data_IF_729833745843
#
_entry.id   IF_729833745843
#
_cell.length_a   1.000
_cell.length_b   1.000
_cell.length_c   1.000
_cell.angle_alpha   90.00
_cell.angle_beta   90.00
_cell.angle_gamma   90.00
#
_symmetry.space_group_name_H-M   'P 1'
#
loop_
_entity.id
_entity.type
_entity.pdbx_description
1 polymer ?
#
# COMPACT_ATOMS: atom_id res chain seq x y z
N UNK A 1 -7.38 -2.04 -4.37
CA UNK A 1 -7.15 -1.18 -5.62
C UNK A 1 -6.97 0.02 -5.31
N UNK A 2 -6.89 0.97 -6.60
CA UNK A 2 -6.60 2.04 -6.47
C UNK A 2 -8.32 3.19 -5.89
N UNK A 3 -8.36 3.45 -4.49
CA UNK A 3 -9.45 3.73 -3.92
C UNK A 3 -9.56 5.68 -4.16
N UNK A 4 -11.03 5.91 -4.59
CA UNK A 4 -10.89 7.70 -4.75
C UNK A 4 -11.30 8.46 -3.73
N UNK A 5 -10.93 9.20 -2.54
CA UNK A 5 -10.65 10.07 -1.95
C UNK A 5 -11.28 11.08 -2.21
N UNK A 6 -11.76 11.91 -1.15
CA UNK A 6 -11.28 13.35 -1.96
C UNK A 6 -10.65 14.40 -1.37
N UNK A 7 -9.75 14.75 -2.17
CA UNK A 7 -8.58 15.42 -2.08
C UNK A 7 -9.06 16.60 -1.96
N UNK A 8 -8.88 18.01 -0.80
CA UNK A 8 -9.33 19.08 -1.35
C UNK A 8 -8.64 20.01 -1.96
N UNK A 9 -9.79 21.31 -2.66
CA UNK A 9 -8.93 21.98 -3.71
C UNK A 9 -7.87 23.11 -3.11
N UNK A 10 -7.56 23.21 -1.96
CA UNK A 10 -6.54 23.53 -1.52
C UNK A 10 -5.31 22.55 -1.98
N UNK A 11 -4.99 21.74 -1.67
CA UNK A 11 -3.87 20.82 -2.18
C UNK A 11 -3.50 21.22 -3.83
N UNK A 12 -4.40 21.21 -4.36
CA UNK A 12 -4.39 21.34 -5.76
C UNK A 12 -3.75 22.95 -6.04
N UNK A 13 -4.45 23.85 -5.60
CA UNK A 13 -3.57 25.54 -5.53
C UNK A 13 -2.61 25.93 -5.22
N UNK A 14 -2.02 25.06 -4.32
CA UNK A 14 -0.67 24.99 -3.57
C UNK A 14 0.32 24.23 -4.57
N UNK A 15 -0.45 22.97 -4.67
CA UNK A 15 0.80 22.03 -6.09
C UNK A 15 1.13 23.23 -6.98
N UNK A 16 0.49 24.04 -7.95
CA UNK A 16 -0.07 25.06 -9.09
C UNK A 16 1.17 25.90 -8.77
N UNK A 17 1.36 26.45 -7.19
CA UNK A 17 2.42 27.13 -7.02
C UNK A 17 3.97 27.29 -7.78
N UNK A 18 4.55 27.91 -8.39
CA UNK A 18 5.63 27.93 -9.42
C UNK A 18 6.99 26.99 -8.37
N UNK A 19 6.94 27.69 -7.34
CA UNK A 19 8.34 27.10 -6.49
C UNK A 19 8.50 25.81 -6.45
N UNK A 20 7.42 24.84 -6.57
CA UNK A 20 6.62 23.60 -6.32
C UNK A 20 7.43 22.86 -7.20
N UNK A 21 6.20 23.24 -8.79
CA UNK A 21 6.31 22.59 -9.84
C UNK A 21 7.14 22.71 -10.62
N UNK A 22 7.94 23.71 -10.72
CA UNK A 22 9.73 23.84 -11.42
C UNK A 22 10.60 23.03 -10.47
N UNK A 23 10.49 22.97 -9.34
CA UNK A 23 11.56 21.78 -8.92
C UNK A 23 12.13 20.81 -9.10
N UNK A 24 13.12 19.91 -9.60
CA UNK A 24 13.15 18.96 -10.03
C UNK A 24 14.16 18.36 -8.79
N UNK A 25 15.17 17.78 -8.53
CA UNK A 25 15.84 17.19 -7.87
C UNK A 25 16.42 18.02 -7.27
N UNK A 26 16.42 18.01 -5.58
CA UNK A 26 17.07 18.89 -5.12
C UNK A 26 18.57 18.64 -4.61
N UNK A 27 19.55 18.17 -5.48
CA UNK A 27 20.95 18.32 -5.33
C UNK A 27 21.77 19.41 -4.92
N UNK A 28 21.27 20.84 -5.36
CA UNK A 28 22.21 21.68 -4.60
C UNK A 28 21.14 22.25 -3.18
N UNK A 29 21.48 21.49 -1.88
CA UNK A 29 20.69 21.92 -0.70
C UNK A 29 20.80 23.37 -0.10
N UNK A 30 21.61 24.48 -0.74
CA UNK A 30 21.68 25.91 -0.31
C UNK A 30 20.71 26.64 -1.06
N UNK A 31 20.14 26.23 -2.03
CA UNK A 31 19.10 26.93 -2.74
C UNK A 31 18.00 25.95 -3.17
N UNK A 32 17.84 24.77 -2.34
CA UNK A 32 16.51 23.77 -1.87
C UNK A 32 15.85 23.37 -0.45
N UNK A 33 16.19 24.25 0.24
CA UNK A 33 16.00 24.14 1.68
C UNK A 33 14.34 23.92 1.88
N UNK A 34 13.51 24.58 1.23
CA UNK A 34 12.26 24.56 1.09
C UNK A 34 11.76 23.63 0.33
N UNK A 35 11.93 22.38 -0.61
CA UNK A 35 12.05 21.38 -1.06
C UNK A 35 12.44 20.29 -0.18
N UNK A 36 13.65 20.08 0.05
CA UNK A 36 13.95 19.10 1.14
C UNK A 36 13.60 19.51 2.74
N UNK A 37 13.05 20.77 2.88
CA UNK A 37 11.59 20.82 4.13
C UNK A 37 10.95 19.60 3.62
N UNK A 38 10.38 19.67 2.84
CA UNK A 38 8.69 19.10 2.55
C UNK A 38 9.30 18.20 2.04
N UNK A 39 10.61 17.57 1.71
CA UNK A 39 10.40 15.93 1.60
C UNK A 39 10.92 14.97 2.82
N UNK A 40 11.51 15.86 4.02
CA UNK A 40 11.87 15.87 5.33
C UNK A 40 10.37 15.67 6.14
N UNK A 41 9.52 16.66 6.13
CA UNK A 41 8.32 16.69 6.73
C UNK A 41 7.07 15.16 5.96
N UNK A 42 7.11 14.76 4.85
CA UNK A 42 6.86 13.68 3.67
C UNK A 42 7.47 12.42 4.44
N UNK A 43 8.67 12.35 4.75
CA UNK A 43 9.10 11.36 5.34
C UNK A 43 9.09 10.97 7.01
N UNK A 44 8.32 12.02 7.80
CA UNK A 44 8.30 11.57 9.03
C UNK A 44 6.60 11.50 9.05
N UNK A 45 5.96 12.53 8.23
CA UNK A 45 4.59 11.65 8.03
C UNK A 45 4.27 9.77 7.65
N UNK A 46 4.70 9.82 6.87
CA UNK A 46 4.63 7.87 5.69
C UNK A 46 5.39 7.23 7.43
N UNK A 47 6.34 7.54 7.83
CA UNK A 47 7.33 7.00 8.95
C UNK A 47 6.49 6.91 9.95
N UNK A 48 5.61 7.87 10.64
CA UNK A 48 4.39 7.41 11.51
C UNK A 48 3.06 7.07 11.41
N UNK A 49 2.54 7.29 10.21
CA UNK A 49 1.56 6.71 9.49
C UNK A 49 1.79 4.72 9.65
N UNK A 50 2.80 4.31 9.00
CA UNK A 50 3.26 2.46 8.82
C UNK A 50 4.36 2.52 9.93
N UNK A 51 5.01 3.36 11.20
CA UNK A 51 5.59 2.77 12.07
C UNK A 51 4.67 2.69 13.61
N UNK A 52 5.32 2.46 14.43
CA UNK A 52 5.12 2.22 15.74
C UNK A 52 5.12 3.70 16.23
N UNK A 53 4.19 4.80 17.32
CA UNK A 53 4.48 5.48 17.73
C UNK A 53 5.66 6.08 17.95
N UNK A 54 6.34 7.36 17.60
CA UNK A 54 7.36 8.12 18.35
C UNK A 54 7.61 8.39 19.83
N UNK A 55 8.39 7.88 20.33
CA UNK A 55 8.79 8.11 22.07
C UNK A 55 9.60 9.23 21.92
N UNK A 56 9.01 10.59 22.54
CA UNK A 56 9.95 11.78 23.08
C UNK A 56 11.40 11.19 23.50
N UNK A 57 12.37 12.19 23.07
CA UNK A 57 14.06 11.54 22.97
C UNK A 57 14.73 10.39 23.31
N UNK A 58 13.81 9.78 22.32
CA UNK A 58 14.22 8.29 21.55
C UNK A 58 14.30 8.51 20.10
N UNK A 59 15.07 7.61 19.47
CA UNK A 59 15.31 7.72 18.36
C UNK A 59 14.13 7.22 17.45
N UNK A 60 13.40 7.95 16.35
CA UNK A 60 12.39 6.96 15.60
C UNK A 60 12.90 5.58 15.29
N UNK A 61 11.60 5.04 15.81
CA UNK A 61 11.92 3.98 15.38
C UNK A 61 11.74 3.21 13.49
N UNK A 62 10.89 4.04 12.91
CA UNK A 62 10.80 3.39 11.79
C UNK A 62 11.00 5.09 10.91
N UNK A 63 11.89 5.06 9.50
CA UNK A 63 12.16 5.86 8.72
C UNK A 63 11.58 5.76 6.98
N UNK A 64 11.33 6.50 6.62
CA UNK A 64 10.94 6.91 4.92
C UNK A 64 11.86 7.41 4.37
N UNK A 65 11.65 7.38 3.20
CA UNK A 65 12.58 7.67 2.13
C UNK A 65 11.44 8.79 1.04
N UNK A 66 12.27 9.31 0.59
CA UNK A 66 11.18 10.67 -0.46
C UNK A 66 10.26 10.28 -0.68
N UNK A 67 9.69 9.06 -1.27
CA UNK A 67 9.16 8.07 -2.23
C UNK A 67 9.45 7.64 -3.11
N UNK A 68 8.62 6.52 -3.41
CA UNK A 68 8.88 5.75 -4.35
C UNK A 68 7.38 6.08 -5.75
N UNK A 69 7.43 5.15 -6.37
CA UNK A 69 6.81 5.37 -7.91
C UNK A 69 5.66 5.31 -7.70
N UNK A 70 4.76 4.03 -7.14
CA UNK A 70 3.62 3.85 -6.68
C UNK A 70 3.72 2.71 -5.49
N UNK A 71 2.63 1.72 -5.24
CA UNK A 71 3.17 0.90 -4.50
C UNK A 71 3.22 -0.51 -4.86
N UNK A 72 3.19 -0.61 -5.91
CA UNK A 72 2.88 -2.20 -6.62
C UNK A 72 5.05 -2.13 -6.53
N UNK A 73 5.44 -1.27 -7.37
CA UNK A 73 6.91 -0.87 -7.38
C UNK A 73 7.86 -0.85 -5.93
N UNK A 74 6.88 -0.28 -4.86
CA UNK A 74 7.09 0.18 -3.89
C UNK A 74 7.64 -1.32 -2.76
N UNK A 75 6.29 -1.68 -3.02
CA UNK A 75 6.28 -3.84 -2.39
C UNK A 75 7.34 -4.68 -3.33
N UNK A 76 7.33 -4.30 -4.40
CA UNK A 76 8.85 -4.89 -5.22
C UNK A 76 10.09 -4.82 -4.36
N UNK A 77 10.40 -3.40 -4.12
CA UNK A 77 11.92 -2.94 -3.78
C UNK A 77 11.65 -3.09 -2.18
N UNK A 78 10.86 -3.15 -1.37
CA UNK A 78 10.76 -3.59 -0.20
C UNK A 78 11.28 -5.77 -0.01
N UNK A 79 10.57 -6.07 -0.82
CA UNK A 79 11.31 -7.48 -1.11
C UNK A 79 12.53 -7.63 -1.54
N UNK A 80 13.28 -6.80 -2.65
CA UNK A 80 14.43 -6.80 -3.14
C UNK A 80 15.38 -5.83 -1.40
N UNK A 81 14.86 -5.15 -0.84
CA UNK A 81 15.64 -5.20 0.26
C UNK A 81 15.69 -6.04 1.16
N UNK A 82 14.70 -6.79 1.64
CA UNK A 82 14.54 -7.69 2.86
C UNK A 82 15.68 -9.07 2.39
N UNK A 83 15.67 -9.18 1.25
CA UNK A 83 16.54 -9.87 0.03
C UNK A 83 18.00 -9.91 0.43
N UNK A 84 18.22 -8.35 -0.24
CA UNK A 84 19.55 -7.77 0.63
C UNK A 84 20.09 -8.04 2.24
N UNK A 85 18.80 -7.60 3.10
CA UNK A 85 19.52 -7.24 4.31
C UNK A 85 19.85 -8.94 4.70
N UNK A 86 18.92 -9.82 4.48
CA UNK A 86 19.11 -11.37 4.94
C UNK A 86 19.80 -12.50 3.95
N UNK A 87 20.90 -11.59 3.22
CA UNK A 87 20.88 -12.77 2.05
C UNK A 87 20.75 -13.78 1.33
N UNK A 88 19.00 -13.40 1.18
CA UNK A 88 18.36 -14.74 1.16
C UNK A 88 17.12 -14.59 0.00
N UNK A 89 16.83 -15.81 -0.36
CA UNK A 89 16.43 -15.49 -1.88
C UNK A 89 14.75 -15.74 -1.94
N UNK A 90 14.74 -16.23 -1.15
CA UNK A 90 12.72 -17.19 -1.20
C UNK A 90 12.12 -15.96 -0.64
N UNK A 91 10.97 -15.84 -1.43
CA UNK A 91 9.93 -15.10 -0.56
C UNK A 91 8.82 -16.01 -0.48
N UNK A 92 7.98 -15.64 0.68
CA UNK A 92 6.62 -16.45 0.40
C UNK A 92 5.66 -15.17 0.80
N UNK A 93 4.69 -15.45 -0.51
CA UNK A 93 3.95 -14.63 -0.49
C UNK A 93 2.51 -15.22 -0.17
N UNK A 94 1.50 -14.46 1.22
CA UNK A 94 0.93 -14.23 1.92
C UNK A 94 -0.50 -14.02 1.46
N UNK A 95 -1.74 -14.73 1.39
CA UNK A 95 -2.92 -14.54 0.89
C UNK A 95 -3.03 -14.47 -0.01
N UNK A 96 -4.45 -12.96 0.05
CA UNK A 96 -5.17 -12.45 -1.24
C UNK A 96 -3.85 -11.38 -1.01
N UNK A 97 -2.98 -11.45 -1.90
CA UNK A 97 -2.13 -10.19 -2.54
C UNK A 97 -2.80 -9.60 -3.84
N UNK A 98 -2.55 -7.89 -4.17
CA UNK A 98 -3.37 -7.92 -5.61
C UNK A 98 -2.63 -8.27 -6.51
N UNK A 99 -3.09 -9.47 -7.30
CA UNK A 99 -2.59 -9.41 -8.44
C UNK A 99 -1.47 -8.25 -9.36
N UNK A 100 -1.29 -7.10 -9.81
CA UNK A 100 -0.61 -6.64 -10.19
C UNK A 100 0.28 -6.17 -9.73
N UNK A 101 0.29 -6.13 -8.08
CA UNK A 101 1.55 -6.25 -7.49
C UNK A 101 2.78 -7.11 -7.23
N UNK A 102 1.86 -8.81 -7.58
CA UNK A 102 2.07 -9.96 -7.70
C UNK A 102 3.02 -10.42 -9.09
N UNK A 103 2.21 -9.27 -10.16
CA UNK A 103 3.21 -9.42 -11.42
C UNK A 103 4.21 -8.18 -11.37
N UNK A 104 3.74 -7.47 -10.77
CA UNK A 104 4.80 -6.54 -10.79
C UNK A 104 6.53 -6.84 -10.07
N UNK A 105 6.28 -7.55 -8.64
CA UNK A 105 7.23 -8.29 -7.92
C UNK A 105 7.92 -9.72 -8.58
N UNK A 106 7.02 -10.40 -9.85
CA UNK A 106 7.27 -11.28 -10.64
C UNK A 106 8.57 -10.11 -11.64
N UNK A 107 8.11 -9.33 -12.67
CA UNK A 107 8.96 -8.92 -13.22
C UNK A 107 10.58 -8.41 -12.58
N UNK A 108 10.05 -7.47 -11.21
CA UNK A 108 11.61 -7.35 -10.71
C UNK A 108 11.93 -8.58 -10.63
N UNK A 109 11.88 -9.78 -9.84
CA UNK A 109 12.15 -10.96 -9.54
C UNK A 109 13.27 -11.63 -10.58
N UNK A 110 12.17 -11.81 -11.64
CA UNK A 110 12.81 -12.38 -13.11
C UNK A 110 13.96 -12.26 -13.96
N UNK A 111 14.06 -10.67 -13.16
CA UNK A 111 15.71 -9.93 -13.86
C UNK A 111 16.46 -9.95 -13.30
N UNK A 112 16.30 -10.42 -11.68
CA UNK A 112 17.48 -10.64 -10.85
C UNK A 112 18.45 -12.51 -10.73
N UNK A 113 17.49 -12.99 -10.99
CA UNK A 113 17.39 -14.55 -10.81
C UNK A 113 18.02 -14.96 -11.86
N UNK A 114 18.98 -15.90 -12.40
CA UNK A 114 19.37 -16.53 -13.56
C UNK A 114 18.52 -17.81 -13.32
N UNK A 115 17.75 -18.27 -12.32
CA UNK A 115 16.86 -19.45 -12.08
C UNK A 115 15.44 -19.15 -12.43
N UNK A 116 14.60 -17.88 -12.64
CA UNK A 116 13.77 -17.27 -12.34
C UNK A 116 12.48 -18.44 -11.63
N UNK A 117 13.57 -19.45 -11.62
CA UNK A 117 12.04 -20.42 -11.09
C UNK A 117 12.18 -20.83 -9.80
N UNK A 118 11.23 -20.04 -8.73
CA UNK A 118 11.42 -20.80 -7.40
C UNK A 118 11.47 -19.37 -6.63
N UNK A 119 11.81 -18.42 -7.26
CA UNK A 119 11.84 -16.97 -6.04
C UNK A 119 10.82 -16.15 -5.15
N UNK A 120 9.59 -17.15 -5.57
CA UNK A 120 8.38 -16.85 -4.83
C UNK A 120 7.60 -18.05 -4.67
N UNK A 121 7.34 -18.20 -3.60
CA UNK A 121 6.01 -19.41 -2.49
C UNK A 121 4.98 -18.74 -2.70
N UNK A 122 3.48 -19.27 -2.73
CA UNK A 122 2.40 -18.66 -2.51
C UNK A 122 1.63 -19.57 -1.15
N UNK A 123 1.24 -18.61 0.20
CA UNK A 123 0.46 -19.79 1.11
C UNK A 123 -0.99 -18.95 0.57
N UNK A 124 -2.08 -20.27 0.83
CA UNK A 124 -3.86 -19.24 0.23
C UNK A 124 -3.77 -18.97 1.82
N UNK A 125 -5.43 -18.40 1.80
CA UNK A 125 -6.21 -17.89 2.65
C UNK A 125 -7.37 -18.63 3.04
N UNK A 126 -8.18 -18.73 4.65
CA UNK A 126 -8.96 -19.23 5.13
C UNK A 126 -10.51 -18.69 4.32
N UNK A 127 -11.36 -19.39 5.25
CA UNK A 127 -13.13 -18.75 4.84
C UNK A 127 -13.38 -17.37 5.44
N UNK A 128 -11.97 -16.64 5.78
CA UNK A 128 -12.41 -15.27 6.34
C UNK A 128 -11.29 -14.42 5.62
N UNK A 129 -10.60 -15.10 4.56
CA UNK A 129 -9.61 -14.27 3.72
C UNK A 129 -8.74 -14.01 4.46
N UNK A 130 -8.20 -14.19 5.44
CA UNK A 130 -6.98 -14.32 6.02
C UNK A 130 -5.90 -15.68 6.21
N UNK A 131 -4.47 -15.12 5.70
CA UNK A 131 -3.84 -16.01 5.83
C UNK A 131 -3.96 -17.26 6.73
N UNK A 132 -3.60 -18.26 5.90
CA UNK A 132 -3.72 -19.68 6.50
C UNK A 132 -2.00 -19.80 7.24
N UNK A 133 -2.38 -19.59 8.62
CA UNK A 133 -1.14 -19.20 9.46
C UNK A 133 -0.40 -20.89 9.67
N UNK A 134 -1.58 -22.39 9.59
CA UNK A 134 -0.77 -23.56 9.84
C UNK A 134 -0.28 -23.54 8.48
N UNK A 135 -0.70 -23.29 7.24
CA UNK A 135 -0.11 -23.43 5.99
C UNK A 135 1.13 -22.60 5.70
N UNK A 136 1.28 -21.58 6.47
CA UNK A 136 2.64 -20.67 6.39
C UNK A 136 3.43 -21.21 7.26
N UNK A 137 3.33 -21.63 8.47
CA UNK A 137 4.32 -22.57 9.61
C UNK A 137 5.07 -23.48 8.84
N UNK A 138 4.10 -24.40 8.26
CA UNK A 138 4.66 -25.65 7.33
C UNK A 138 5.65 -25.23 6.32
N UNK A 139 4.98 -24.14 5.59
CA UNK A 139 6.20 -23.63 4.51
C UNK A 139 7.39 -23.49 4.94
N UNK A 140 7.58 -22.33 6.26
CA UNK A 140 8.61 -21.76 6.70
C UNK A 140 9.59 -22.56 7.58
N UNK A 141 8.92 -24.09 7.83
CA UNK A 141 9.53 -24.75 8.36
C UNK A 141 10.17 -25.69 7.05
N UNK A 142 9.87 -25.69 6.37
CA UNK A 142 9.92 -26.77 5.11
C UNK A 142 11.19 -25.71 3.89
N UNK A 143 11.15 -24.32 4.24
CA UNK A 143 12.24 -23.56 3.53
C UNK A 143 13.04 -23.07 4.48
N UNK A 144 13.14 -23.30 5.44
CA UNK A 144 14.27 -23.06 6.76
C UNK A 144 14.90 -21.48 6.01
N UNK A 145 15.78 -21.35 6.04
CA UNK A 145 17.14 -20.24 5.92
C UNK A 145 17.17 -20.05 4.69
N UNK A 146 16.68 -20.32 3.67
CA UNK A 146 16.61 -19.88 2.39
C UNK A 146 15.39 -18.48 2.64
N UNK A 147 14.24 -18.85 3.29
CA UNK A 147 13.34 -17.27 2.98
C UNK A 147 13.97 -16.05 3.53
N UNK A 148 13.38 -15.23 2.44
CA UNK A 148 14.10 -13.79 2.75
C UNK A 148 13.15 -13.03 3.49
N UNK A 149 11.87 -13.49 3.27
CA UNK A 149 10.77 -12.49 4.00
C UNK A 149 9.42 -13.20 3.35
N UNK A 150 8.61 -12.55 4.54
CA UNK A 150 7.08 -12.98 4.28
C UNK A 150 6.29 -11.81 3.67
N UNK A 151 5.81 -12.07 2.69
CA UNK A 151 5.18 -10.57 2.20
C UNK A 151 4.07 -10.82 2.02
N UNK A 152 2.88 -9.74 3.01
CA UNK A 152 2.09 -9.88 2.78
C UNK A 152 0.62 -8.38 2.67
N UNK A 153 -0.21 -8.55 2.50
CA UNK A 153 -1.13 -7.16 2.21
C UNK A 153 -2.22 -6.53 2.98
N UNK A 154 -2.40 -5.35 3.56
CA UNK A 154 -3.61 -5.67 4.70
C UNK A 154 -3.72 -4.00 5.08
N UNK A 155 -5.24 -3.87 4.23
CA UNK A 155 -6.44 -4.59 3.75
C UNK A 155 -5.90 -5.47 2.38
N UNK A 156 -5.97 -6.60 2.55
CA UNK A 156 -5.47 -7.50 1.50
C UNK A 156 -6.36 -7.07 0.29
N UNK A 157 -6.20 -7.69 -0.67
CA UNK A 157 -6.89 -7.72 -1.96
C UNK A 157 -8.89 -7.69 -2.07
N UNK A 158 -8.86 -8.75 -0.81
CA UNK A 158 -10.60 -8.75 -1.01
C UNK A 158 -11.08 -8.02 0.21
N UNK A 159 -10.46 -7.07 0.54
CA UNK A 159 -10.86 -5.71 1.73
C UNK A 159 -10.02 -6.03 2.95
N UNK A 160 -9.89 -7.58 3.31
CA UNK A 160 -10.13 -7.56 4.70
C UNK A 160 -8.95 -7.73 5.35
N UNK A 161 -8.72 -7.05 6.64
CA UNK A 161 -7.44 -7.01 7.73
C UNK A 161 -6.86 -8.11 8.35
N UNK A 162 -5.62 -7.89 8.02
CA UNK A 162 -4.70 -9.16 8.89
C UNK A 162 -4.08 -9.01 10.12
N UNK A 163 -4.36 -9.97 11.03
CA UNK A 163 -3.60 -10.78 11.68
C UNK A 163 -1.81 -10.30 11.16
N UNK A 164 -1.12 -9.49 10.93
CA UNK A 164 0.44 -9.16 10.69
C UNK A 164 0.70 -9.31 11.91
N UNK A 165 0.48 -9.14 13.52
CA UNK A 165 1.42 -9.74 14.58
C UNK A 165 1.33 -11.44 14.26
N UNK A 166 0.79 -12.04 14.02
CA UNK A 166 0.67 -13.71 13.99
C UNK A 166 1.54 -13.85 13.17
N UNK A 167 1.69 -13.56 11.75
CA UNK A 167 2.47 -13.48 10.76
C UNK A 167 3.98 -13.10 10.89
N UNK A 168 4.09 -11.95 11.29
CA UNK A 168 5.40 -11.39 12.03
C UNK A 168 6.34 -12.95 12.85
N UNK A 169 5.48 -13.46 14.01
CA UNK A 169 5.73 -14.56 14.90
C UNK A 169 6.01 -15.42 14.17
N UNK A 170 5.70 -16.05 13.42
CA UNK A 170 6.30 -16.73 12.41
C UNK A 170 6.84 -16.92 11.62
N UNK A 171 7.33 -15.69 10.78
CA UNK A 171 8.46 -15.04 10.08
C UNK A 171 9.85 -15.00 11.12
N UNK A 172 9.57 -14.41 12.22
CA UNK A 172 10.18 -14.06 12.88
C UNK A 172 11.27 -15.54 13.57
N UNK A 173 10.40 -16.32 13.88
CA UNK A 173 10.74 -17.79 14.10
C UNK A 173 11.99 -18.33 13.17
N UNK A 174 11.53 -17.82 12.14
CA UNK A 174 12.14 -18.76 10.78
C UNK A 174 13.64 -17.65 10.52
N UNK A 175 13.73 -16.52 11.45
CA UNK A 175 14.41 -15.68 11.20
C UNK A 175 14.12 -14.95 9.73
N UNK A 176 12.98 -15.05 9.03
CA UNK A 176 12.72 -14.20 7.98
C UNK A 176 11.96 -12.70 8.65
N UNK A 177 12.70 -11.76 7.22
CA UNK A 177 11.41 -10.76 7.58
C UNK A 177 10.01 -10.31 6.91
N UNK A 178 9.59 -9.44 7.85
CA UNK A 178 8.21 -9.58 7.45
C UNK A 178 8.04 -8.03 6.50
N UNK A 179 7.43 -8.22 4.87
CA UNK A 179 7.05 -6.94 4.14
C UNK A 179 5.50 -6.78 4.07
N UNK A 180 5.13 -5.75 4.56
CA UNK A 180 3.52 -5.38 4.00
C UNK A 180 3.15 -4.64 2.93
N UNK A 181 2.62 -4.73 2.58
CA UNK A 181 1.83 -4.09 1.31
C UNK A 181 0.35 -3.08 1.66
N UNK A 182 0.48 -2.07 1.58
CA UNK A 182 -0.86 -1.66 2.27
C UNK A 182 -0.89 -0.40 1.35
N UNK A 183 -2.32 -1.00 0.57
CA UNK A 183 -2.89 -0.66 -0.52
C UNK A 183 -3.77 0.61 -0.74
N UNK A 184 -4.32 0.28 0.92
CA UNK A 184 -5.00 1.67 1.37
C UNK A 184 -4.67 1.83 2.41
N UNK A 185 -3.72 3.02 2.93
CA UNK A 185 -3.19 3.38 4.32
C UNK A 185 -3.79 4.23 4.83
N UNK A 186 -5.34 4.48 4.38
CA UNK A 186 -6.11 5.27 5.56
C UNK A 186 -6.69 4.25 6.51
N UNK A 187 -6.73 3.06 6.13
CA UNK A 187 -7.17 1.93 7.25
C UNK A 187 -6.09 2.28 8.84
N UNK A 188 -5.21 2.31 8.74
CA UNK A 188 -4.59 2.72 9.81
C UNK A 188 -4.83 4.19 10.81
N UNK A 189 -5.69 5.02 10.21
CA UNK A 189 -6.56 5.61 11.02
C UNK A 189 -7.39 5.10 12.32
N UNK A 190 -7.89 4.03 11.86
CA UNK A 190 -8.93 3.19 12.96
C UNK A 190 -7.75 1.88 13.45
N UNK A 191 -6.88 1.55 12.95
CA UNK A 191 -5.89 0.08 13.46
C UNK A 191 -4.55 0.40 13.85
N UNK A 192 -3.79 -0.65 14.66
CA UNK A 192 -2.80 -0.60 14.36
C UNK A 192 -2.17 -0.46 13.15
N UNK A 193 -0.80 0.33 13.32
CA UNK A 193 0.07 0.48 11.90
C UNK A 193 0.98 -0.94 11.78
N UNK A 194 1.53 -1.60 10.82
CA UNK A 194 2.27 -2.62 10.37
C UNK A 194 3.26 -2.73 11.45
N UNK A 195 4.15 -1.46 11.23
CA UNK A 195 4.96 -1.57 12.19
C UNK A 195 4.82 -1.39 13.69
N UNK A 196 3.70 -1.31 14.05
CA UNK A 196 3.43 -1.29 15.40
C UNK A 196 2.92 -2.77 15.76
N UNK A 197 2.67 -3.25 14.77
CA UNK A 197 2.34 -5.11 15.05
C UNK A 197 3.63 -5.81 14.67
N UNK A 198 4.81 -5.49 14.50
CA UNK A 198 6.35 -5.31 14.17
C UNK A 198 6.55 -5.98 12.77
N UNK A 199 6.02 -5.45 12.05
CA UNK A 199 6.42 -5.82 9.99
C UNK A 199 7.65 -4.50 10.61
N UNK A 200 8.89 -5.44 9.67
CA UNK A 200 9.94 -4.98 9.56
C UNK A 200 10.24 -3.48 8.27
N UNK A 201 9.15 -3.90 7.18
CA UNK A 201 9.47 -3.17 6.50
C UNK A 201 8.00 -3.16 6.02
N UNK A 202 7.30 -1.52 5.46
CA UNK A 202 6.09 -1.24 5.04
C UNK A 202 5.83 -0.79 3.99
N UNK A 203 5.11 -1.04 2.83
CA UNK A 203 5.21 -0.42 1.73
C UNK A 203 3.98 -0.29 1.05
N UNK A 204 3.43 1.09 0.45
CA UNK A 204 2.16 1.32 0.18
C UNK A 204 2.22 1.98 -1.12
N UNK A 205 0.44 2.40 -1.53
CA UNK A 205 0.17 3.43 -2.38
C UNK A 205 -0.83 4.74 -1.72
N UNK A 206 -0.08 5.51 -1.79
CA UNK A 206 -0.28 7.22 -1.36
C UNK A 206 -1.53 8.11 -2.29
N UNK A 207 -1.49 7.48 -3.80
CA UNK A 207 -2.32 8.44 -4.65
C UNK A 207 -3.78 8.76 -4.38
N UNK A 208 -4.56 7.60 -3.40
CA UNK A 208 -5.97 8.08 -2.88
C UNK A 208 -6.01 9.53 -2.22
N UNK A 209 -4.36 9.74 -1.62
CA UNK A 209 -4.72 10.77 -0.58
C UNK A 209 -3.69 12.19 -0.99
N UNK A 210 -3.61 12.08 -1.86
CA UNK A 210 -2.41 12.89 -2.69
C UNK A 210 -3.40 13.89 -4.11
N UNK A 211 -3.44 13.06 -5.32
CA UNK A 211 -4.03 13.77 -5.97
C UNK A 211 -5.35 12.83 -6.97
N UNK A 212 -5.79 12.07 -6.44
CA UNK A 212 -6.93 11.36 -6.78
C UNK A 212 -6.46 10.27 -8.27
N UNK A 213 -6.99 9.22 -8.63
CA UNK A 213 -6.92 8.06 -9.68
C UNK A 213 -6.62 8.81 -11.08
N UNK A 214 -6.67 10.04 -11.41
CA UNK A 214 -6.01 10.46 -12.58
C UNK A 214 -5.82 10.09 -13.71
N UNK A 215 -6.72 8.86 -14.33
CA UNK A 215 -6.85 8.13 -15.44
C UNK A 215 -5.53 6.68 -14.83
N UNK A 216 -5.00 6.80 -13.67
CA UNK A 216 -4.23 6.28 -13.43
C UNK A 216 -2.53 5.91 -12.96
N UNK A 217 -2.80 7.61 -12.89
CA UNK A 217 -1.69 8.05 -12.03
C UNK A 217 -1.21 9.73 -12.68
N UNK A 218 -0.35 10.34 -11.62
CA UNK A 218 1.07 9.16 -11.53
C UNK A 218 0.92 8.39 -10.05
N UNK A 219 1.09 7.79 -9.89
CA UNK A 219 0.99 6.92 -8.18
C UNK A 219 2.00 8.06 -7.18
N UNK A 220 2.05 7.65 -6.57
CA UNK A 220 2.59 7.56 -4.84
C UNK A 220 3.66 6.75 -4.27
N UNK A 221 4.53 6.13 -4.39
CA UNK A 221 5.07 4.82 -3.44
C UNK A 221 4.98 5.78 -1.66
N UNK A 222 4.25 4.91 -1.29
CA UNK A 222 4.67 5.12 0.68
C UNK A 222 5.75 4.00 1.07
N UNK A 223 7.23 4.16 1.64
CA UNK A 223 7.85 3.48 2.17
C UNK A 223 8.37 3.67 3.20
N UNK A 224 8.28 2.83 4.53
CA UNK A 224 9.31 2.81 5.74
C UNK A 224 9.47 1.76 5.99
N UNK A 225 11.07 1.71 7.09
CA UNK A 225 11.25 1.00 7.48
C UNK A 225 12.17 0.59 8.82
N UNK A 226 12.34 -0.51 9.54
CA UNK A 226 13.13 -0.32 10.84
C UNK A 226 14.06 0.77 10.63
N UNK A 227 14.68 1.78 11.24
CA UNK A 227 15.45 2.74 11.71
C UNK A 227 17.15 1.78 11.38
N UNK A 228 17.54 0.39 12.08
CA UNK A 228 18.48 -0.05 11.93
C UNK A 228 18.73 -0.56 10.39
N UNK A 229 17.73 -0.72 9.38
CA UNK A 229 18.10 -0.78 8.03
C UNK A 229 18.01 0.19 7.24
N UNK A 230 18.16 1.09 7.63
CA UNK A 230 18.68 2.72 6.60
C UNK A 230 19.09 2.35 5.22
N UNK A 231 20.62 2.20 5.81
CA UNK A 231 21.51 1.95 5.11
C UNK A 231 21.09 0.86 3.54
N UNK A 232 19.98 0.36 3.82
CA UNK A 232 19.78 -0.64 2.63
C UNK A 232 18.68 -0.62 1.74
N UNK A 233 17.93 0.87 2.27
CA UNK A 233 16.50 1.38 1.82
C UNK A 233 17.08 1.87 0.35
N UNK A 234 15.58 1.37 -0.37
CA UNK A 234 15.85 2.25 -1.75
C UNK A 234 15.42 3.26 -2.19
N UNK A 235 15.86 4.41 -3.05
CA UNK A 235 15.61 6.04 -3.46
C UNK A 235 16.18 6.76 -2.35
N UNK A 236 15.83 7.92 -2.67
CA UNK A 236 16.47 9.08 -1.62
C UNK A 236 16.07 9.30 -0.36
N UNK A 237 16.92 10.03 0.45
CA UNK A 237 16.77 10.29 1.90
C UNK A 237 16.94 11.57 2.12
N UNK A 238 16.27 12.65 2.78
CA UNK A 238 16.71 13.66 3.42
C UNK A 238 16.68 13.60 4.77
N UNK A 239 18.00 14.23 5.35
CA UNK A 239 18.37 14.28 6.73
C UNK A 239 18.39 15.98 7.03
N UNK A 240 18.09 15.83 8.24
CA UNK A 240 17.76 17.11 8.85
C UNK A 240 19.88 17.63 9.65
N UNK A 241 19.95 18.78 9.48
CA UNK A 241 21.31 18.85 9.47
C UNK A 241 21.36 20.49 10.59
N UNK A 242 22.68 21.28 10.93
CA UNK A 242 22.68 22.38 11.10
C UNK A 242 24.08 23.02 9.95
N UNK A 243 24.12 24.34 9.95
CA UNK A 243 24.75 25.10 8.91
C UNK A 243 26.04 25.39 9.49
N UNK A 244 27.29 26.61 9.56
CA UNK A 244 28.57 26.73 10.15
C UNK A 244 27.67 27.72 11.29
N UNK A 245 26.62 28.54 11.20
CA UNK A 245 25.83 29.21 12.19
C UNK A 245 25.21 28.34 13.14
N UNK A 246 24.66 27.30 13.40
CA UNK A 246 23.76 26.43 13.79
C UNK A 246 22.76 26.33 13.52
N UNK A 247 22.25 27.19 12.02
CA UNK A 247 20.89 27.27 12.16
C UNK A 247 20.67 25.74 11.12
N UNK A 248 19.12 25.50 11.85
CA UNK A 248 18.89 23.98 11.33
C UNK A 248 18.72 24.18 9.42
N UNK A 249 19.17 23.15 8.91
CA UNK A 249 18.44 23.28 7.45
C UNK A 249 18.90 21.29 6.72
N UNK A 250 18.62 21.43 5.55
CA UNK A 250 18.21 19.65 5.14
C UNK A 250 19.20 19.31 4.29
N UNK A 251 19.66 18.74 4.23
CA UNK A 251 20.74 17.52 2.62
C UNK A 251 20.40 16.47 2.60
N UNK A 252 20.46 16.16 1.07
CA UNK A 252 20.22 14.86 0.81
C UNK A 252 21.36 13.96 1.72
N UNK A 253 21.11 12.79 2.10
CA UNK A 253 22.13 12.24 2.93
C UNK A 253 22.20 10.66 2.10
N UNK A 254 23.21 9.74 2.77
CA UNK A 254 23.56 8.16 2.13
C UNK A 254 23.63 8.35 0.45
N UNK A 255 23.53 9.45 -0.19
CA UNK A 255 23.59 9.38 -1.81
C UNK A 255 24.41 8.67 -2.46
N UNK A 256 25.74 8.39 -1.34
CA UNK A 256 26.31 6.66 -2.41
C UNK A 256 25.88 6.00 -2.57
N UNK A 257 24.77 5.36 -2.00
CA UNK A 257 23.67 4.05 -1.98
C UNK A 257 23.29 4.57 -3.64
N UNK A 258 23.11 5.40 -4.25
CA UNK A 258 22.31 5.55 -5.45
C UNK A 258 23.04 5.34 -6.92
N UNK A 259 22.50 5.02 -8.17
CA UNK A 259 22.70 4.50 -9.29
C UNK A 259 23.68 4.95 -10.02
N UNK A 260 23.83 6.55 -9.97
CA UNK A 260 24.73 7.86 -10.04
C UNK A 260 26.02 7.59 -10.01
N UNK A 261 26.24 7.17 -8.69
CA UNK A 261 27.72 6.77 -8.00
C UNK A 261 28.08 5.20 -8.23
N UNK A 262 27.09 3.98 -7.75
CA UNK A 262 27.99 2.90 -7.44
C UNK A 262 27.07 1.88 -8.82
N UNK A 263 26.80 2.52 -9.67
CA UNK A 263 26.21 2.07 -11.44
C UNK A 263 25.61 0.60 -10.74
N UNK A 264 26.02 -0.09 -11.33
CA UNK A 264 25.66 -1.91 -10.93
C UNK A 264 25.41 -2.09 -9.41
N UNK A 265 26.08 -1.36 -8.93
CA UNK A 265 26.39 -1.68 -7.22
C UNK A 265 25.33 -0.93 -6.75
N UNK A 266 24.62 -0.48 -7.06
CA UNK A 266 23.64 0.70 -6.19
C UNK A 266 22.79 0.05 -5.53
N UNK A 267 22.36 0.33 -5.10
CA UNK A 267 21.21 -0.11 -3.66
C UNK A 267 19.87 -0.69 -4.31
N UNK A 268 19.73 0.06 -5.12
CA UNK A 268 18.56 -0.23 -6.08
C UNK A 268 18.58 0.87 -7.35
N UNK A 269 17.65 0.62 -7.90
CA UNK A 269 17.47 1.46 -9.74
C UNK A 269 16.56 2.78 -9.71
N UNK A 270 15.98 2.76 -8.14
CA UNK A 270 14.98 4.38 -8.41
C UNK A 270 15.70 5.08 -8.04
N UNK A 271 15.79 6.18 -9.24
CA UNK A 271 16.47 7.36 -9.08
C UNK A 271 15.78 8.67 -8.76
N UNK A 272 14.49 8.86 -9.63
CA UNK A 272 13.84 10.23 -9.38
C UNK A 272 12.62 9.38 -8.72
N UNK A 273 11.91 10.07 -7.45
CA UNK A 273 10.53 9.75 -7.18
C UNK A 273 9.78 10.48 -7.43
N UNK A 274 8.48 10.93 -6.53
CA UNK A 274 7.49 11.60 -7.48
C UNK A 274 7.27 12.60 -6.61
N UNK A 275 8.07 13.58 -6.60
CA UNK A 275 8.27 14.63 -5.60
C UNK A 275 6.81 15.44 -5.20
N UNK A 276 6.22 15.88 -6.22
CA UNK A 276 4.74 16.51 -6.07
C UNK A 276 3.94 16.00 -5.93
N UNK A 277 3.75 14.76 -6.24
CA UNK A 277 2.81 14.04 -5.59
C UNK A 277 3.07 13.57 -4.11
N UNK A 278 3.98 13.24 -3.59
CA UNK A 278 4.77 12.93 -2.33
C UNK A 278 4.13 14.57 -1.18
N UNK A 279 4.67 15.83 -2.31
CA UNK A 279 3.87 17.24 -1.85
C UNK A 279 2.69 17.35 -1.20
N UNK A 280 1.88 16.40 -2.68
CA UNK A 280 0.16 16.59 -2.68
C UNK A 280 -0.05 15.68 -1.49
N UNK A 281 0.45 14.86 -1.14
CA UNK A 281 0.11 13.51 -0.13
C UNK A 281 0.30 14.44 1.49
N UNK A 282 1.49 14.98 1.79
CA UNK A 282 2.05 15.61 3.05
C UNK A 282 0.95 16.98 2.88
N UNK A 283 0.40 17.82 2.09
CA UNK A 283 -0.20 18.84 2.02
C UNK A 283 -1.65 18.26 2.81
N UNK A 284 -2.43 17.69 2.43
CA UNK A 284 -3.50 16.88 2.39
C UNK A 284 -3.82 16.18 3.65
N UNK A 285 -2.54 15.16 4.25
CA UNK A 285 -2.50 14.79 5.49
C UNK A 285 -2.26 15.57 6.61
N UNK A 286 -1.68 16.67 6.31
CA UNK A 286 -1.20 17.77 7.33
C UNK A 286 -2.58 18.37 7.42
N UNK A 287 -3.47 18.68 6.57
CA UNK A 287 -4.83 19.37 6.59
C UNK A 287 -5.38 18.38 6.81
N UNK A 288 -5.60 17.36 7.25
CA UNK A 288 -6.42 16.33 8.17
C UNK A 288 -6.07 16.67 9.95
N UNK A 289 -4.90 16.28 9.95
CA UNK A 289 -4.14 16.22 11.09
C UNK A 289 -4.63 14.89 11.34
N UNK A 290 -3.83 14.49 12.74
CA UNK A 290 -4.60 13.08 13.04
C UNK A 290 -6.20 12.77 13.44
N UNK A 291 -6.44 13.74 13.82
CA UNK A 291 -8.41 13.62 14.42
C UNK A 291 -8.69 13.85 13.35
N UNK A 292 -8.71 14.51 11.89
CA UNK A 292 -9.00 14.53 10.69
C UNK A 292 -8.72 13.22 9.69
N UNK A 293 -7.65 13.00 9.86
CA UNK A 293 -7.38 11.34 9.15
C UNK A 293 -8.44 10.22 10.20
N UNK A 294 -8.09 10.00 10.95
CA UNK A 294 -9.23 8.73 11.85
C UNK A 294 -10.40 9.01 11.47
N UNK A 295 -11.24 10.59 11.66
CA UNK A 295 -12.31 10.80 10.91
C UNK A 295 -12.34 10.08 9.97
N UNK A 296 -11.83 10.74 8.75
CA UNK A 296 -12.28 9.97 7.27
C UNK A 296 -12.08 8.60 7.19
N UNK A 297 -11.16 8.30 7.99
CA UNK A 297 -11.42 6.35 8.43
C UNK A 297 -12.44 5.50 8.70
N UNK A 298 -12.98 6.34 9.67
CA UNK A 298 -14.14 6.34 10.56
C UNK A 298 -15.78 6.41 9.25
N UNK A 299 -15.42 7.45 8.58
CA UNK A 299 -16.68 7.62 7.51
C UNK A 299 -16.55 6.59 6.66
N UNK A 300 -15.02 6.10 6.04
CA UNK A 300 -15.28 5.45 4.94
C UNK A 300 -16.21 3.86 5.50
N UNK A 301 -15.06 3.65 6.73
CA UNK A 301 -15.90 2.21 7.47
C UNK A 301 -17.37 2.08 7.51
N UNK A 302 -17.75 3.22 8.11
CA UNK A 302 -19.71 3.50 8.31
C UNK A 302 -19.69 3.06 7.05
N UNK A 303 -19.84 3.75 6.00
CA UNK A 303 -20.86 3.83 4.73
C UNK A 303 -20.56 2.55 3.99
N UNK A 304 -19.12 1.75 3.87
CA UNK A 304 -18.75 0.59 3.56
C UNK A 304 -20.03 -0.48 4.48
N UNK A 305 -19.56 -0.72 5.72
CA UNK A 305 -20.26 -1.16 6.59
C UNK A 305 -21.87 -0.99 6.27
N UNK A 306 -22.65 0.07 5.91
CA UNK A 306 -24.03 0.82 4.99
C UNK A 306 -24.28 -0.44 4.29
N UNK A 307 -23.13 0.09 3.31
CA UNK A 307 -23.27 -0.83 2.04
C UNK A 307 -23.32 -2.45 1.93
N UNK A 308 -22.55 -3.06 2.71
CA UNK A 308 -22.76 -4.65 3.00
C UNK A 308 -23.85 -5.15 3.71
N UNK A 309 -24.35 -4.13 4.59
CA UNK A 309 -25.46 -4.92 4.88
C UNK A 309 -27.15 -4.72 4.00
N UNK A 310 -26.97 -3.72 3.53
CA UNK A 310 -27.87 -3.57 2.55
C UNK A 310 -27.50 -4.52 1.10
N UNK A 311 -26.57 -4.55 0.60
CA UNK A 311 -26.08 -6.10 -0.05
C UNK A 311 -27.15 -7.40 0.27
N UNK A 312 -25.77 -7.68 1.65
CA UNK A 312 -26.06 -9.05 1.98
C UNK A 312 -27.95 -9.27 2.47
N UNK A 313 -29.03 -8.11 2.36
CA UNK A 313 -30.47 -8.27 2.66
C UNK A 313 -30.81 -9.03 1.16
N UNK A 314 -30.06 -8.46 0.14
CA UNK A 314 -30.66 -9.33 -1.14
C UNK A 314 -30.49 -10.23 -1.66
N UNK A 315 -31.77 -11.02 -1.56
CA UNK A 315 -31.60 -12.53 -1.87
C UNK A 315 -30.56 -13.26 -2.84
N UNK A 316 -29.69 -13.90 -2.62
CA UNK A 316 -28.59 -15.09 -3.20
C UNK A 316 -27.07 -13.73 -3.42
N UNK A 317 -27.29 -13.18 -2.60
CA UNK A 317 -25.69 -12.45 -2.32
C UNK A 317 -25.22 -13.03 -0.98
N UNK A 318 -23.79 -12.74 -0.90
CA UNK A 318 -23.14 -13.56 0.03
C UNK A 318 -21.79 -12.59 0.01
N UNK A 319 -21.01 -12.39 1.18
CA UNK A 319 -19.73 -11.74 1.22
C UNK A 319 -18.84 -13.14 0.90
N UNK A 320 -18.33 -13.12 -0.16
CA UNK A 320 -16.73 -14.29 -0.85
C UNK A 320 -16.11 -14.68 0.58
N UNK A 321 -15.76 -13.82 1.24
CA UNK A 321 -15.16 -14.25 2.57
C UNK A 321 -16.08 -13.34 3.92
N UNK A 322 -15.67 -14.01 4.91
CA UNK A 322 -16.35 -13.24 6.33
C UNK A 322 -15.47 -12.80 7.14
N UNK A 323 -14.12 -12.19 6.86
CA UNK A 323 -13.10 -11.44 7.67
C UNK A 323 -13.87 -9.70 7.96
N UNK A 324 -13.01 -8.89 8.67
CA UNK A 324 -13.24 -8.34 8.97
C UNK A 324 -12.43 -7.09 7.91
N UNK A 325 -13.11 -6.03 7.19
CA UNK A 325 -13.03 -5.25 6.20
C UNK A 325 -12.71 -3.72 6.63
N UNK A 326 -11.99 -3.24 5.73
CA UNK A 326 -12.16 -1.55 5.76
C UNK A 326 -13.03 -0.88 4.59
N UNK A 327 -12.69 -0.43 3.87
CA UNK A 327 -13.45 0.51 2.41
C UNK A 327 -13.92 0.16 1.31
N UNK A 328 -13.37 -1.56 1.47
CA UNK A 328 -13.26 -2.24 0.19
C UNK A 328 -13.78 -4.11 0.54
N UNK A 329 -14.53 -4.77 -0.38
CA UNK A 329 -15.04 -6.19 0.30
C UNK A 329 -15.59 -6.66 -1.01
N UNK A 330 -15.49 -8.10 -1.02
CA UNK A 330 -15.67 -8.60 -1.82
C UNK A 330 -16.67 -9.61 -1.99
N UNK A 331 -18.08 -9.43 -2.75
CA UNK A 331 -18.81 -9.44 -2.71
C UNK A 331 -19.79 -10.83 -3.74
N UNK A 332 -19.96 -11.73 -3.60
CA UNK A 332 -20.52 -12.67 -4.76
C UNK A 332 -21.64 -12.86 -4.87
N UNK A 333 -22.15 -12.72 -6.23
CA UNK A 333 -23.65 -12.03 -6.76
C UNK A 333 -24.28 -13.08 -7.76
N UNK A 334 -25.62 -13.07 -7.59
CA UNK A 334 -26.18 -13.90 -8.82
C UNK A 334 -25.83 -13.94 -10.24
N UNK A 335 -25.02 -15.02 -10.92
CA UNK A 335 -24.52 -14.95 -12.30
C UNK A 335 -22.82 -14.96 -12.26
N UNK A 336 -22.35 -14.16 -13.32
CA UNK A 336 -21.36 -13.84 -13.65
C UNK A 336 -21.29 -12.33 -13.07
N UNK A 337 -19.97 -11.57 -12.63
CA UNK A 337 -19.82 -10.72 -12.18
C UNK A 337 -19.58 -9.62 -13.41
N UNK A 338 -18.75 -10.20 -14.18
CA UNK A 338 -18.36 -9.14 -15.38
C UNK A 338 -19.88 -8.73 -16.41
N UNK A 339 -20.71 -9.45 -16.48
CA UNK A 339 -21.88 -9.54 -17.10
C UNK A 339 -22.87 -8.61 -16.04
N UNK A 340 -22.59 -8.69 -15.06
CA UNK A 340 -23.49 -7.54 -13.94
C UNK A 340 -22.88 -6.27 -14.02
N UNK A 341 -21.52 -6.02 -13.75
CA UNK A 341 -20.67 -4.84 -14.59
C UNK A 341 -20.85 -4.22 -15.27
N UNK A 342 -20.99 -4.82 -16.91
CA UNK A 342 -21.71 -4.52 -18.24
C UNK A 342 -22.66 -3.52 -18.14
N UNK A 343 -23.71 -4.47 -17.27
CA UNK A 343 -25.40 -3.87 -17.23
C UNK A 343 -25.23 -2.34 -16.54
N UNK A 344 -24.49 -2.74 -15.34
CA UNK A 344 -24.46 -1.66 -14.56
C UNK A 344 -23.77 -0.22 -15.34
N UNK A 345 -22.56 -0.65 -15.77
CA UNK A 345 -21.91 0.47 -16.59
C UNK A 345 -23.13 0.94 -17.94
N UNK A 346 -23.91 0.50 -18.42
CA UNK A 346 -25.12 0.96 -19.12
C UNK A 346 -25.82 2.18 -18.72
N UNK A 347 -26.04 1.34 -17.62
CA UNK A 347 -26.83 2.50 -16.67
C UNK A 347 -25.73 3.64 -15.81
N UNK A 348 -24.86 3.90 -16.37
CA UNK A 348 -24.08 5.05 -15.66
C UNK A 348 -23.41 4.46 -14.03
N UNK A 349 -23.06 3.28 -13.81
CA UNK A 349 -22.88 3.26 -12.50
C UNK A 349 -21.28 2.04 -12.43
N UNK A 350 -20.49 2.26 -11.41
CA UNK A 350 -19.40 1.35 -11.90
C UNK A 350 -19.24 1.18 -10.72
N UNK A 351 -19.84 -0.31 -10.50
CA UNK A 351 -19.68 -1.15 -9.10
C UNK A 351 -18.59 -1.68 -8.44
N UNK A 352 -17.72 -1.65 -8.93
CA UNK A 352 -16.54 -2.45 -8.56
C UNK A 352 -15.64 -3.43 -9.70
N UNK A 353 -14.89 -3.85 -8.99
CA UNK A 353 -14.04 -4.84 -10.67
C UNK A 353 -14.39 -6.24 -10.33
N UNK A 354 -14.67 -6.83 -11.53
CA UNK A 354 -15.23 -8.51 -11.62
C UNK A 354 -13.58 -8.99 -11.34
N UNK A 355 -13.77 -10.10 -10.53
CA UNK A 355 -12.59 -11.08 -10.52
C UNK A 355 -12.41 -12.04 -11.35
N UNK A 356 -13.44 -12.02 -12.35
CA UNK A 356 -13.42 -12.90 -13.51
C UNK A 356 -12.53 -12.63 -14.62
N UNK A 357 -12.19 -11.09 -14.56
CA UNK A 357 -11.09 -10.59 -15.74
C UNK A 357 -9.94 -10.31 -15.34
N UNK A 358 -9.25 -11.15 -16.98
CA UNK A 358 -7.50 -11.19 -16.71
C UNK A 358 -6.84 -10.00 -16.40
N UNK A 359 -5.61 -10.62 -15.31
CA UNK A 359 -4.91 -9.35 -14.49
C UNK A 359 -5.96 -8.86 -13.18
N UNK A 360 -7.27 -9.08 -13.05
CA UNK A 360 -7.64 -9.23 -11.20
C UNK A 360 -8.19 -10.40 -11.14
N UNK A 361 -7.94 -11.61 -11.84
CA UNK A 361 -8.72 -12.68 -11.13
C UNK A 361 -8.05 -13.22 -9.61
N UNK A 362 -8.29 -14.09 -9.13
CA UNK A 362 -7.73 -14.67 -7.93
C UNK A 362 -8.13 -16.19 -7.90
N UNK A 363 -6.68 -16.84 -8.36
CA UNK A 363 -6.80 -18.33 -8.66
C UNK A 363 -7.54 -19.50 -7.34
N UNK A 364 -7.27 -18.44 -6.21
CA UNK A 364 -7.49 -19.24 -4.97
C UNK A 364 -8.62 -18.95 -4.88
N UNK A 365 -9.45 -17.99 -4.83
CA UNK A 365 -10.74 -17.82 -4.27
C UNK A 365 -11.92 -18.53 -5.41
N UNK A 366 -12.80 -18.98 -4.76
CA UNK A 366 -14.02 -19.98 -5.05
C UNK A 366 -14.82 -19.17 -5.51
N UNK A 367 -15.88 -19.56 -6.60
CA UNK A 367 -16.71 -18.26 -7.49
C UNK A 367 -16.15 -17.13 -7.77
N UNK A 368 -14.79 -17.06 -7.91
CA UNK A 368 -14.12 -15.96 -8.48
C UNK A 368 -14.88 -15.08 -9.57
N UNK A 369 -15.66 -15.71 -10.79
CA UNK A 369 -16.21 -15.36 -11.60
C UNK A 369 -17.69 -14.87 -11.47
N UNK A 370 -18.25 -15.31 -10.10
CA UNK A 370 -19.31 -14.69 -9.86
C UNK A 370 -18.95 -13.28 -8.50
N UNK A 371 -17.55 -13.27 -8.22
CA UNK A 371 -17.10 -12.07 -7.55
C UNK A 371 -16.94 -10.77 -8.35
N UNK A 372 -17.36 -9.91 -7.54
CA UNK A 372 -17.09 -7.85 -7.35
C UNK A 372 -16.46 -7.59 -6.35
N UNK A 373 -15.61 -7.12 -6.58
CA UNK A 373 -14.92 -6.40 -5.38
C UNK A 373 -15.46 -5.12 -5.49
N UNK A 374 -16.17 -4.35 -4.23
CA UNK A 374 -16.61 -3.10 -4.47
C UNK A 374 -16.28 -2.38 -3.05
N UNK A 375 -15.83 -1.02 -3.76
CA UNK A 375 -15.09 -0.19 -2.43
C UNK A 375 -16.27 1.11 -2.33
N UNK A 376 -16.43 1.72 -1.13
CA UNK A 376 -17.31 3.11 -0.41
C UNK A 376 -16.03 3.73 0.30
N UNK A 377 -16.29 4.78 -0.26
CA UNK A 377 -15.86 6.18 0.43
C UNK A 377 -16.47 7.19 0.82
N UNK A 378 -15.87 8.00 1.36
CA UNK A 378 -16.39 9.63 1.88
C UNK A 378 -17.15 10.03 0.73
N UNK A 379 -16.75 10.20 -0.31
CA UNK A 379 -17.36 10.53 -1.67
C UNK A 379 -18.94 10.16 -2.00
N UNK A 380 -19.16 8.59 -1.61
CA UNK A 380 -20.31 8.06 -1.54
C UNK A 380 -21.59 8.73 -1.20
N UNK A 381 -22.90 9.08 -1.40
CA UNK A 381 -23.97 9.85 -0.83
C UNK A 381 -24.59 8.32 -0.46
N UNK A 382 -25.69 8.42 0.64
CA UNK A 382 -26.75 7.56 0.71
C UNK A 382 -26.81 6.62 -0.56
N UNK A 383 -27.56 7.94 -0.80
CA UNK A 383 -28.88 7.63 -1.99
C UNK A 383 -27.64 6.96 -3.34
N UNK A 384 -26.15 6.94 -3.88
CA UNK A 384 -25.90 6.18 -4.77
C UNK A 384 -25.85 4.90 -3.84
N UNK A 385 -25.34 4.63 -2.50
CA UNK A 385 -25.24 3.40 -2.29
C UNK A 385 -26.66 2.61 -2.45
N UNK A 386 -27.62 3.36 -2.28
CA UNK A 386 -28.58 2.73 -2.15
C UNK A 386 -29.11 2.41 -3.51
N UNK A 387 -29.02 3.08 -4.69
CA UNK A 387 -29.20 3.07 -5.79
C UNK A 387 -28.42 2.10 -6.76
N UNK A 388 -27.03 1.99 -5.99
CA UNK A 388 -25.94 0.69 -6.15
C UNK A 388 -27.16 -0.44 -5.77
N UNK A 389 -27.56 -0.97 -4.86
CA UNK A 389 -28.10 -2.03 -3.60
C UNK A 389 -29.39 -2.10 -5.23
N UNK A 390 -30.26 -1.28 -5.62
CA UNK A 390 -31.22 -1.79 -6.13
C UNK A 390 -30.24 -2.35 -7.45
N UNK A 391 -30.00 -1.65 -8.35
CA UNK A 391 -29.13 -1.81 -9.53
C UNK A 391 -28.59 -2.93 -9.88
N UNK A 392 -28.15 -3.34 -8.70
CA UNK A 392 -27.27 -5.04 -8.77
C UNK A 392 -28.37 -6.32 -8.55
N UNK A 393 -29.86 -5.73 -7.55
CA UNK A 393 -30.40 -6.76 -7.71
C UNK A 393 -31.86 -7.13 -8.79
N UNK A 394 -31.31 -6.02 -9.64
CA UNK A 394 -32.33 -5.56 -11.01
C UNK A 394 -31.20 -6.30 -11.84
N UNK A 395 -29.96 -6.22 -12.31
CA UNK A 395 -29.14 -6.37 -13.17
C UNK A 395 -28.95 -8.23 -12.81
N UNK A 396 -28.85 -8.84 -11.64
CA UNK A 396 -28.34 -9.89 -11.60
C UNK A 396 -29.25 -10.88 -10.99
N UNK A 397 -30.55 -11.09 -11.95
CA UNK A 397 -31.57 -12.40 -12.06
C UNK A 397 -31.77 -13.54 -11.04
#
# INVERSE_FOLDING_TARGET
GLIPHHVPVAVDMLLQRSEWYTSYTPYQPEVSQGTLQAVFEYQTLVAELFGPPVVPGQPAPFVSNASMYDGASATAEAVLMARRITGRQLTIACGAIHPQYLGTLHCYLDGVDEAGKGAIKTVGFGADGRVDLAALGKLLEECGDRVACVLLQSPNYLGVMQDVSSVVALAKKAGALTVVAAAEPLAFGLVKSPGSQGADIVAGEGIGLASGPSLGGPGVGLFAARTEHVRQMPGRLVGETVDQEGRRGYVLTLATREQHIRREKATSNICTNQGLIALAFSIHVCMLGKTGFRRLAEINLAKTEYLKQRLMAVRGFRLAVSGPTFNEFALTVRGRASDAAAKLRERGIFAGVPLDQPGFALPMLPDAERTLLIAATERHRREDLDRLVAALDEVCP
#
